data_IF_330242737609
#
_entry.id   IF_330242737609
#
_cell.length_a   1.000
_cell.length_b   1.000
_cell.length_c   1.000
_cell.angle_alpha   90.00
_cell.angle_beta   90.00
_cell.angle_gamma   90.00
#
_symmetry.space_group_name_H-M   'P 1'
#
loop_
_entity.id
_entity.type
_entity.pdbx_description
1 polymer ?
#
# COMPACT_ATOMS: atom_id res chain seq x y z
N UNK A 1 7.79 -15.35 7.63
CA UNK A 1 9.29 -15.37 7.98
C UNK A 1 9.92 -14.09 7.36
N UNK A 2 10.18 -14.31 5.92
CA UNK A 2 10.51 -12.98 5.55
C UNK A 2 10.29 -11.45 6.06
N UNK A 3 9.82 -11.16 5.95
CA UNK A 3 9.47 -9.87 6.43
C UNK A 3 9.67 -9.24 7.96
N UNK A 4 9.88 -10.17 8.79
CA UNK A 4 9.73 -10.04 10.16
C UNK A 4 11.42 -10.01 10.32
N UNK A 5 12.12 -11.18 9.50
CA UNK A 5 13.20 -11.02 9.68
C UNK A 5 14.30 -10.38 8.84
N UNK A 6 13.44 -9.37 7.93
CA UNK A 6 14.04 -8.51 7.64
C UNK A 6 13.83 -7.27 8.63
N UNK A 7 12.92 -7.09 9.33
CA UNK A 7 12.46 -6.10 10.28
C UNK A 7 13.94 -5.75 11.27
N UNK A 8 14.00 -6.91 12.17
CA UNK A 8 14.80 -7.66 13.15
C UNK A 8 16.15 -6.90 12.55
N UNK A 9 16.91 -7.33 11.06
CA UNK A 9 18.28 -6.71 10.89
C UNK A 9 17.92 -5.13 10.53
N UNK A 10 16.87 -4.75 10.64
CA UNK A 10 16.97 -3.04 10.54
C UNK A 10 17.63 -2.07 9.17
N UNK A 11 17.55 -0.94 9.20
CA UNK A 11 18.20 -0.53 8.00
C UNK A 11 17.29 -0.64 6.99
N UNK A 12 15.83 -1.18 6.68
CA UNK A 12 15.18 -1.52 5.43
C UNK A 12 14.10 -0.55 5.54
N UNK A 13 13.74 -0.45 4.17
CA UNK A 13 12.71 0.10 3.31
C UNK A 13 11.49 -0.78 3.18
N UNK A 14 10.47 -1.30 3.55
CA UNK A 14 9.54 -2.51 3.12
C UNK A 14 8.19 -1.58 2.27
N UNK A 15 8.12 -2.00 1.40
CA UNK A 15 6.68 -1.26 0.21
C UNK A 15 6.14 -2.38 0.26
N UNK A 16 4.62 -2.22 0.18
CA UNK A 16 3.53 -2.86 0.52
C UNK A 16 3.48 -4.54 1.06
N UNK A 17 2.90 -5.54 0.41
CA UNK A 17 2.53 -6.70 0.76
C UNK A 17 2.17 -7.13 2.21
N UNK A 18 1.25 -5.91 2.94
CA UNK A 18 0.62 -6.24 4.12
C UNK A 18 2.22 -5.82 5.33
N UNK A 19 2.73 -5.51 5.30
CA UNK A 19 4.43 -5.11 6.25
C UNK A 19 3.28 -4.23 7.02
N UNK A 20 2.97 -3.31 7.08
CA UNK A 20 1.46 -2.53 8.01
C UNK A 20 1.21 -3.34 8.86
N UNK A 21 0.43 -4.62 8.65
CA UNK A 21 -0.67 -5.43 9.15
C UNK A 21 0.50 -6.17 9.93
N UNK A 22 1.42 -6.75 8.82
CA UNK A 22 2.57 -7.81 10.11
C UNK A 22 2.81 -7.49 11.07
N UNK A 23 3.54 -6.20 10.82
CA UNK A 23 4.70 -5.82 11.76
C UNK A 23 4.00 -4.25 12.60
N UNK A 24 2.43 -4.58 12.64
CA UNK A 24 1.66 -3.57 13.56
C UNK A 24 2.30 -3.63 15.15
N UNK A 25 2.55 -4.67 15.47
CA UNK A 25 2.83 -5.09 17.32
C UNK A 25 4.39 -4.83 16.95
N UNK A 26 4.73 -4.26 16.29
CA UNK A 26 6.29 -4.43 16.51
C UNK A 26 7.45 -2.83 16.38
N UNK A 27 7.25 -2.82 17.74
CA UNK A 27 7.81 -1.20 18.25
C UNK A 27 8.94 -0.07 18.02
N UNK A 28 9.31 -1.22 16.88
CA UNK A 28 11.45 -0.71 16.02
C UNK A 28 10.71 -0.30 14.80
N UNK A 29 9.29 -0.02 14.79
CA UNK A 29 8.57 -0.35 12.98
C UNK A 29 8.08 1.10 12.73
N UNK A 30 8.72 1.89 11.68
CA UNK A 30 7.13 3.42 11.39
C UNK A 30 6.94 2.71 10.61
N UNK A 31 5.53 2.54 10.43
CA UNK A 31 4.81 2.37 9.59
C UNK A 31 3.79 3.47 9.03
N UNK A 32 3.95 3.54 8.10
CA UNK A 32 3.41 4.76 6.96
C UNK A 32 2.18 4.53 6.01
N UNK A 33 1.16 5.25 5.54
CA UNK A 33 0.15 4.97 5.16
C UNK A 33 0.44 6.44 4.11
N UNK A 34 0.49 5.98 2.43
CA UNK A 34 0.57 6.51 1.50
C UNK A 34 -0.98 7.05 0.98
N UNK A 35 -1.84 7.78 1.10
CA UNK A 35 -2.86 8.32 0.60
C UNK A 35 -2.91 9.98 -0.28
N UNK A 36 -3.72 9.18 -1.21
CA UNK A 36 -4.05 10.55 -2.17
C UNK A 36 -5.35 11.00 -2.76
N UNK A 37 -5.85 11.65 -3.15
CA UNK A 37 -6.85 11.83 -4.23
C UNK A 37 -6.75 11.56 -5.42
N UNK A 38 -8.18 11.45 -5.85
CA UNK A 38 -7.91 10.27 -6.92
C UNK A 38 -7.01 11.04 -8.34
N UNK A 39 -7.78 12.49 -8.37
CA UNK A 39 -7.21 13.43 -9.39
C UNK A 39 -5.73 13.41 -9.39
N UNK A 40 -4.80 13.55 -7.93
CA UNK A 40 -3.88 13.41 -8.21
C UNK A 40 -2.64 12.29 -8.83
N UNK A 41 -3.34 11.00 -8.16
CA UNK A 41 -3.23 9.69 -8.51
C UNK A 41 -3.17 9.18 -10.02
N UNK A 42 -4.57 9.85 -11.08
CA UNK A 42 -4.53 9.75 -12.34
C UNK A 42 -3.54 10.65 -13.04
N UNK A 43 -2.72 12.01 -12.03
CA UNK A 43 -1.96 12.79 -13.03
C UNK A 43 -0.35 12.26 -12.76
N UNK A 44 -0.49 11.70 -11.43
CA UNK A 44 0.88 10.68 -10.97
C UNK A 44 1.09 9.26 -12.25
N UNK A 45 0.12 8.18 -12.68
CA UNK A 45 -0.38 7.12 -13.13
C UNK A 45 0.05 7.72 -14.22
N UNK A 46 -0.41 8.36 -14.88
CA UNK A 46 -0.39 9.06 -16.64
C UNK A 46 1.16 9.21 -17.12
N UNK A 47 2.04 9.72 -15.76
CA UNK A 47 2.89 10.33 -16.59
C UNK A 47 3.73 8.95 -16.12
N UNK A 48 4.11 8.23 -14.90
CA UNK A 48 4.37 7.69 -14.84
C UNK A 48 4.58 6.16 -15.56
N UNK A 49 3.15 5.99 -16.24
CA UNK A 49 3.15 4.99 -17.23
C UNK A 49 3.10 4.91 -18.90
N UNK A 50 2.79 6.38 -19.10
CA UNK A 50 2.61 7.27 -20.65
C UNK A 50 1.27 6.51 -20.69
N UNK A 51 0.37 6.83 -19.82
CA UNK A 51 -1.31 6.85 -20.13
C UNK A 51 -1.86 7.76 -20.42
N UNK A 52 -2.27 8.39 -22.15
CA UNK A 52 -3.04 9.52 -22.52
C UNK A 52 -4.63 9.61 -21.52
N UNK A 53 -4.95 8.68 -21.64
CA UNK A 53 -6.78 8.68 -21.06
C UNK A 53 -6.47 8.51 -20.02
N UNK A 54 -6.99 9.40 -19.09
CA UNK A 54 -7.44 9.65 -17.53
C UNK A 54 -8.34 8.79 -17.32
N UNK A 55 -9.25 8.49 -18.28
CA UNK A 55 -10.56 7.42 -17.36
C UNK A 55 -9.65 5.82 -17.61
N UNK A 56 -8.75 5.06 -18.18
CA UNK A 56 -7.80 3.86 -18.64
C UNK A 56 -6.83 3.87 -17.11
N UNK A 57 -6.27 5.38 -16.75
CA UNK A 57 -5.44 5.27 -15.44
C UNK A 57 -6.29 5.42 -14.39
N UNK A 58 -7.42 5.69 -14.72
CA UNK A 58 -8.44 5.52 -13.20
C UNK A 58 -8.67 4.13 -13.31
N UNK A 59 -9.00 3.40 -14.28
CA UNK A 59 -9.70 2.26 -14.25
C UNK A 59 -8.66 1.33 -13.87
N UNK A 60 -6.90 1.35 -14.44
CA UNK A 60 -6.08 0.91 -13.09
C UNK A 60 -5.73 1.01 -12.05
N UNK A 61 -5.96 2.03 -11.19
CA UNK A 61 -5.84 2.66 -10.21
C UNK A 61 -7.54 1.58 -9.46
N UNK A 62 -8.60 1.99 -10.29
CA UNK A 62 -9.34 0.82 -8.98
C UNK A 62 -9.29 -0.42 -9.09
N UNK A 63 -8.80 -0.99 -10.48
CA UNK A 63 -8.42 -2.46 -10.31
C UNK A 63 -7.33 -2.86 -9.33
N UNK A 64 -6.56 -1.72 -9.59
CA UNK A 64 -5.21 -2.49 -8.10
C UNK A 64 -5.54 -2.19 -6.74
N UNK A 65 -6.36 -0.89 -6.59
CA UNK A 65 -6.72 -0.71 -5.40
C UNK A 65 -7.52 -2.09 -4.83
N UNK A 66 -8.83 -2.52 -5.88
CA UNK A 66 -9.42 -3.18 -5.15
C UNK A 66 -8.78 -4.85 -5.15
N UNK A 67 -7.67 -5.09 -5.92
CA UNK A 67 -6.70 -6.33 -5.74
C UNK A 67 -6.25 -6.00 -4.05
N UNK A 68 -5.76 -5.13 -4.25
CA UNK A 68 -5.26 -4.76 -2.49
C UNK A 68 -5.93 -5.22 -1.40
N UNK A 69 -7.22 -4.25 -1.69
CA UNK A 69 -8.43 -4.33 -1.05
C UNK A 69 -9.15 -5.87 -0.44
N UNK A 70 -8.62 -6.83 -1.36
CA UNK A 70 -9.23 -8.30 -1.58
C UNK A 70 -7.91 -8.66 -0.70
N UNK A 71 -6.65 -8.46 -1.10
CA UNK A 71 -5.67 -9.15 -0.19
C UNK A 71 -5.68 -9.17 1.30
N UNK A 72 -6.49 -7.62 1.64
CA UNK A 72 -6.19 -7.13 3.24
C UNK A 72 -7.22 -7.62 3.83
N UNK A 73 -8.30 -7.58 3.17
CA UNK A 73 -9.69 -8.65 3.71
C UNK A 73 -9.26 -9.97 3.82
N UNK A 74 -8.44 -10.30 3.37
CA UNK A 74 -8.80 -11.76 3.15
C UNK A 74 -7.41 -12.45 4.29
N UNK A 75 -6.06 -12.03 4.01
CA UNK A 75 -5.37 -12.08 4.52
C UNK A 75 -4.83 -11.25 6.66
N UNK A 76 -5.80 -10.38 6.16
CA UNK A 76 -6.06 -9.67 7.66
C UNK A 76 -7.11 -8.89 8.41
N UNK A 77 -8.46 -9.11 7.68
CA UNK A 77 -9.37 -9.20 8.54
C UNK A 77 -9.79 -7.09 8.43
N UNK A 78 -9.02 -7.04 7.30
CA UNK A 78 -9.13 -5.27 7.38
C UNK A 78 -8.58 -4.67 6.28
N UNK A 79 -8.25 -3.34 5.77
CA UNK A 79 -7.85 -2.37 4.59
C UNK A 79 -6.60 -1.96 4.64
N UNK A 80 -6.27 -1.65 3.21
CA UNK A 80 -5.23 -1.41 2.91
C UNK A 80 -5.18 0.17 3.52
N UNK A 81 -5.90 0.91 3.82
CA UNK A 81 -6.52 2.67 4.24
C UNK A 81 -6.69 2.36 5.93
N UNK A 82 -6.53 1.26 6.40
CA UNK A 82 -7.17 1.36 7.98
C UNK A 82 -6.04 2.05 8.51
N UNK A 83 -6.76 3.37 9.28
CA UNK A 83 -5.58 4.14 9.98
C UNK A 83 -4.97 3.50 11.11
N UNK A 84 -5.46 2.52 11.97
CA UNK A 84 -4.65 2.15 12.92
C UNK A 84 -3.79 1.20 12.37
N UNK A 85 -3.61 0.71 11.30
CA UNK A 85 -2.16 -0.40 10.61
C UNK A 85 -1.05 1.16 10.53
N UNK A 86 -1.18 2.40 10.77
CA UNK A 86 -0.13 3.45 10.14
C UNK A 86 0.10 4.53 11.66
N UNK A 87 0.92 4.98 11.33
CA UNK A 87 1.39 6.03 12.77
C UNK A 87 1.06 7.47 12.09
#
# INVERSE_FOLDING_TARGET
EVIRDLAEIGNVVLLGRGGAAILHDTPAVLRVGVVAKMEDRITRVQEQMRIENADEAESLIKHTDMAQHRYFERAFESSPIDPFLYH
#
